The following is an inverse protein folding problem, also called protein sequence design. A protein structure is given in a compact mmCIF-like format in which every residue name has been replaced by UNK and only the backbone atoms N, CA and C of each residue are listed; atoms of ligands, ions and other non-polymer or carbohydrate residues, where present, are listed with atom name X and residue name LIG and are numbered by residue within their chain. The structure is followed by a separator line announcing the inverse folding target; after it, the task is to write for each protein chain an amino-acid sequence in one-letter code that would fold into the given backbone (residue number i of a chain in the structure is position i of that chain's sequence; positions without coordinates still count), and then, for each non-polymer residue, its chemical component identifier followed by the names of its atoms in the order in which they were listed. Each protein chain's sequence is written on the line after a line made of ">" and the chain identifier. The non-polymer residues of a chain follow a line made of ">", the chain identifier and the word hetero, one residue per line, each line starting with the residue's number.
data_IF_571768059952
#
_entry.id   IF_571768059952
#
_cell.length_a   1.000
_cell.length_b   1.000
_cell.length_c   1.000
_cell.angle_alpha   90.00
_cell.angle_beta   90.00
_cell.angle_gamma   90.00
#
_symmetry.space_group_name_H-M   'P 1'
#
loop_
_entity.id
_entity.type
_entity.pdbx_description
1 polymer ?
#
# COMPACT_ATOMS: atom_id res chain seq x y z
N UNK A 1 -9.24 24.69 -7.27
CA UNK A 1 -10.57 24.73 -7.23
C UNK A 1 -11.10 25.80 -5.73
N UNK A 2 -11.92 26.57 -6.05
CA UNK A 2 -11.89 27.17 -4.43
C UNK A 2 -12.44 26.72 -3.94
N UNK A 3 -13.49 25.43 -3.83
CA UNK A 3 -14.23 24.91 -3.24
C UNK A 3 -13.86 23.46 -2.50
N UNK A 4 -13.69 23.45 -1.35
CA UNK A 4 -13.19 22.12 -0.65
C UNK A 4 -14.04 21.47 -0.68
N UNK A 5 -15.20 21.09 0.18
CA UNK A 5 -16.38 20.47 -0.65
C UNK A 5 -17.62 20.80 -0.60
N UNK A 6 -18.12 20.04 -2.04
CA UNK A 6 -19.39 20.33 -2.11
C UNK A 6 -20.38 19.17 -1.57
N UNK A 7 -21.11 19.38 -0.53
CA UNK A 7 -21.78 18.39 0.69
C UNK A 7 -23.07 17.94 -0.52
N UNK A 8 -23.25 16.76 -0.03
CA UNK A 8 -24.40 16.53 -0.40
C UNK A 8 -25.64 15.99 0.73
N UNK A 9 -26.39 15.88 0.49
CA UNK A 9 -27.34 14.89 2.01
C UNK A 9 -26.99 13.20 1.81
N UNK A 10 -26.85 12.92 0.24
CA UNK A 10 -26.85 11.57 0.23
C UNK A 10 -24.94 11.51 0.34
N UNK A 11 -25.10 10.40 1.40
CA UNK A 11 -23.57 10.47 1.81
C UNK A 11 -22.71 10.51 0.64
N UNK A 12 -22.72 9.73 -0.69
CA UNK A 12 -21.31 9.21 -1.32
C UNK A 12 -21.84 9.78 -2.55
N UNK A 13 -22.48 10.74 -2.52
CA UNK A 13 -23.16 12.02 -3.72
C UNK A 13 -22.07 13.38 -2.98
N UNK A 14 -21.46 13.23 -2.10
CA UNK A 14 -20.21 14.36 -1.24
C UNK A 14 -19.04 13.96 -2.19
N UNK A 15 -18.69 15.59 -2.84
CA UNK A 15 -17.51 15.43 -3.52
C UNK A 15 -16.70 16.51 -2.47
N UNK A 16 -15.35 16.33 -2.71
CA UNK A 16 -14.22 16.62 -2.30
C UNK A 16 -13.62 17.02 -3.51
N UNK A 17 -12.86 18.69 -2.87
CA UNK A 17 -11.92 19.27 -3.89
C UNK A 17 -12.83 19.31 -5.50
N UNK A 18 -13.67 19.47 -5.89
CA UNK A 18 -14.44 20.02 -7.00
C UNK A 18 -13.92 20.65 -8.11
N UNK A 19 -13.65 20.16 -9.24
CA UNK A 19 -12.56 20.81 -10.14
C UNK A 19 -11.35 20.70 -9.68
N UNK A 20 -10.43 20.30 -8.61
CA UNK A 20 -9.50 20.18 -8.56
C UNK A 20 -8.55 19.57 -9.14
N UNK A 21 -7.61 19.40 -10.19
CA UNK A 21 -6.57 18.74 -10.48
C UNK A 21 -5.18 18.49 -10.31
N UNK A 22 -4.91 17.11 -10.30
CA UNK A 22 -3.47 16.77 -9.75
C UNK A 22 -2.98 15.76 -10.37
N UNK A 23 -1.34 15.24 -10.28
CA UNK A 23 -1.27 14.15 -10.85
C UNK A 23 -0.28 13.02 -9.50
N UNK A 24 -0.87 12.64 -9.07
CA UNK A 24 -0.05 11.30 -8.18
C UNK A 24 1.51 11.30 -7.94
N UNK A 25 2.00 11.20 -9.15
CA UNK A 25 3.24 10.53 -9.30
C UNK A 25 4.21 11.87 -9.25
N UNK A 26 3.76 13.11 -9.59
CA UNK A 26 4.12 14.50 -9.93
C UNK A 26 4.28 14.58 -7.47
N UNK A 27 3.12 14.60 -7.14
CA UNK A 27 3.19 14.61 -5.69
C UNK A 27 4.36 13.82 -4.76
N UNK A 28 4.15 12.47 -5.48
CA UNK A 28 5.57 12.04 -4.63
C UNK A 28 6.78 12.05 -5.24
N UNK A 29 7.27 12.75 -6.39
CA UNK A 29 8.12 12.40 -7.03
C UNK A 29 9.10 13.87 -6.53
N UNK A 30 8.50 14.88 -6.21
CA UNK A 30 8.89 16.17 -5.38
C UNK A 30 10.53 16.62 -5.40
N UNK A 31 10.75 15.68 -4.76
CA UNK A 31 12.08 16.04 -4.31
C UNK A 31 13.21 15.45 -5.80
N UNK A 32 14.03 16.08 -5.88
CA UNK A 32 15.39 15.37 -6.91
C UNK A 32 16.54 15.43 -6.47
N UNK A 33 16.80 14.98 -5.44
CA UNK A 33 18.29 14.70 -4.96
C UNK A 33 18.75 13.62 -4.86
N UNK A 34 20.19 13.87 -4.17
CA UNK A 34 20.78 12.64 -4.35
C UNK A 34 21.00 11.80 -2.69
N UNK A 35 20.15 11.63 -1.86
CA UNK A 35 19.81 11.18 -1.05
C UNK A 35 19.00 10.26 -1.64
N UNK A 36 18.77 9.15 -0.85
CA UNK A 36 18.18 7.49 -0.80
C UNK A 36 16.84 8.07 -0.78
N UNK A 37 15.83 7.65 -1.75
CA UNK A 37 14.32 7.67 -2.12
C UNK A 37 13.86 6.06 -1.06
N UNK A 38 14.40 4.94 -2.10
CA UNK A 38 14.09 3.53 -1.30
C UNK A 38 15.39 2.88 -1.20
N UNK A 39 15.17 2.08 -0.14
CA UNK A 39 16.52 1.14 0.11
C UNK A 39 15.86 -0.65 -0.02
N UNK A 40 16.47 -1.25 -0.56
CA UNK A 40 15.67 -2.69 -0.47
C UNK A 40 16.75 -4.18 0.20
N UNK A 41 16.29 -4.67 0.71
CA UNK A 41 16.27 -5.89 1.26
C UNK A 41 16.28 -7.19 0.83
N UNK A 42 16.50 -7.58 0.09
CA UNK A 42 16.28 -9.78 0.49
C UNK A 42 16.57 -10.36 1.36
N UNK A 43 16.00 -11.22 1.80
CA UNK A 43 16.18 -12.31 2.80
C UNK A 43 17.33 -12.94 2.49
N UNK A 44 18.26 -12.96 0.88
CA UNK A 44 19.22 -13.42 0.71
C UNK A 44 20.54 -12.25 1.07
N UNK A 45 20.17 -10.91 1.40
CA UNK A 45 20.98 -10.13 1.76
C UNK A 45 21.43 -9.25 0.14
N UNK A 46 20.43 -9.47 -0.62
CA UNK A 46 20.95 -8.58 -1.39
C UNK A 46 20.05 -7.37 -1.01
N UNK A 47 20.75 -6.47 -1.08
CA UNK A 47 20.62 -5.00 -1.36
C UNK A 47 20.50 -4.04 -2.18
N UNK A 48 19.73 -3.33 -2.33
CA UNK A 48 19.41 -2.52 -3.75
C UNK A 48 19.36 -0.89 -3.01
N UNK A 49 19.43 0.00 -3.42
CA UNK A 49 18.91 1.42 -3.51
C UNK A 49 19.00 2.68 -4.52
N UNK A 50 17.94 2.85 -4.38
CA UNK A 50 17.61 3.98 -5.59
C UNK A 50 17.58 5.65 -4.71
N UNK A 51 18.34 6.65 -5.22
CA UNK A 51 18.33 8.33 -5.06
C UNK A 51 16.48 9.06 -5.32
N UNK A 52 16.43 9.92 -4.67
CA UNK A 52 15.19 10.51 -5.75
C UNK A 52 15.40 11.00 -6.94
N UNK A 53 16.55 11.49 -7.57
CA UNK A 53 17.17 11.75 -8.80
C UNK A 53 17.31 10.89 -9.75
N UNK A 54 17.33 9.57 -8.92
CA UNK A 54 17.16 8.15 -9.77
C UNK A 54 15.60 7.82 -9.86
N UNK A 55 15.15 7.73 -8.96
CA UNK A 55 13.81 7.27 -8.92
C UNK A 55 12.93 7.79 -9.99
N UNK A 56 13.02 9.80 -9.69
CA UNK A 56 12.32 10.50 -10.82
C UNK A 56 12.84 9.86 -12.39
N UNK A 57 14.04 10.22 -12.86
CA UNK A 57 14.41 9.51 -14.15
C UNK A 57 13.59 8.25 -14.32
N UNK A 58 13.76 7.14 -13.77
CA UNK A 58 13.41 5.68 -14.01
C UNK A 58 11.44 5.73 -14.50
N UNK A 59 11.15 6.17 -13.24
CA UNK A 59 9.73 6.72 -13.93
C UNK A 59 9.60 7.17 -14.75
N UNK A 60 10.02 8.56 -15.13
CA UNK A 60 9.92 9.39 -16.53
C UNK A 60 10.40 8.16 -17.39
N UNK A 61 11.45 7.80 -18.18
CA UNK A 61 11.53 6.73 -18.86
C UNK A 61 10.33 5.75 -19.06
N UNK A 62 9.75 5.03 -17.81
CA UNK A 62 9.49 3.95 -17.92
C UNK A 62 7.78 5.01 -18.50
N UNK A 63 7.20 5.68 -17.50
CA UNK A 63 6.06 6.52 -18.40
C UNK A 63 6.37 6.84 -19.87
N UNK A 64 7.35 7.04 -20.47
CA UNK A 64 7.51 7.20 -21.78
C UNK A 64 7.49 5.82 -22.85
N UNK A 65 8.08 5.17 -22.17
CA UNK A 65 7.58 3.69 -22.69
C UNK A 65 6.71 3.21 -22.92
N UNK A 66 5.59 3.33 -21.43
CA UNK A 66 3.74 2.91 -21.33
C UNK A 66 3.13 4.14 -22.44
N UNK A 67 3.63 5.25 -22.97
CA UNK A 67 2.77 5.93 -23.52
C UNK A 67 2.99 5.62 -25.39
N UNK A 68 4.90 5.28 -25.47
CA UNK A 68 5.09 5.15 -26.60
C UNK A 68 4.33 3.15 -27.06
N UNK A 69 4.61 2.57 -26.31
CA UNK A 69 3.44 1.25 -26.70
C UNK A 69 1.95 1.77 -26.54
N UNK A 70 0.95 2.39 -26.79
CA UNK A 70 -0.12 3.19 -27.13
C UNK A 70 -0.78 2.42 -25.59
N UNK A 71 -0.33 2.85 -24.59
CA UNK A 71 -1.06 2.57 -23.05
C UNK A 71 -1.51 4.23 -22.92
N UNK A 72 -2.80 4.62 -22.32
CA UNK A 72 -3.49 5.96 -22.12
C UNK A 72 -4.37 5.63 -20.73
N UNK A 73 -4.89 6.93 -20.79
CA UNK A 73 -5.57 7.14 -19.61
C UNK A 73 -6.53 5.99 -19.47
N UNK A 74 -6.83 6.05 -18.11
CA UNK A 74 -8.19 4.94 -17.92
C UNK A 74 -7.90 3.57 -18.14
N UNK A 75 -6.55 2.96 -19.30
CA UNK A 75 -5.86 1.73 -18.97
C UNK A 75 -5.91 1.31 -17.91
N UNK A 76 -5.49 -0.50 -17.31
CA UNK A 76 -5.15 -1.01 -16.73
C UNK A 76 -4.08 -1.90 -16.41
N UNK A 77 -3.19 -1.57 -15.44
CA UNK A 77 -1.78 -2.48 -15.81
C UNK A 77 -1.95 -3.02 -14.58
N UNK A 78 -1.61 -4.34 -14.82
CA UNK A 78 -1.59 -5.74 -13.94
C UNK A 78 0.16 -5.71 -13.55
N UNK A 79 0.14 -6.17 -12.10
CA UNK A 79 1.58 -6.90 -11.47
C UNK A 79 1.06 -7.80 -10.77
N UNK A 80 2.26 -8.72 -11.13
CA UNK A 80 2.52 -10.44 -10.43
C UNK A 80 3.65 -10.18 -10.02
N UNK A 81 3.96 -8.93 -8.76
CA UNK A 81 5.49 -8.95 -8.31
C UNK A 81 6.14 -8.68 -6.89
N UNK A 82 7.01 -8.95 -6.39
CA UNK A 82 8.01 -9.05 -4.85
C UNK A 82 7.56 -7.20 -4.80
N UNK A 83 7.52 -7.52 -3.48
CA UNK A 83 8.55 -5.95 -3.09
C UNK A 83 9.24 -4.95 -3.29
N UNK A 84 9.84 -4.90 -4.42
CA UNK A 84 11.03 -4.46 -4.93
C UNK A 84 11.18 -2.79 -5.56
N UNK A 85 12.18 -2.32 -5.66
CA UNK A 85 12.33 -1.07 -6.37
C UNK A 85 11.59 -0.62 -7.66
N UNK A 86 11.63 -1.91 -8.66
CA UNK A 86 10.86 -2.23 -9.88
C UNK A 86 9.36 -1.86 -9.83
N UNK A 87 8.75 -2.78 -8.68
CA UNK A 87 7.62 -2.51 -8.55
C UNK A 87 7.17 -1.37 -8.33
N UNK A 88 8.18 -0.37 -7.44
CA UNK A 88 7.48 1.36 -7.18
C UNK A 88 7.41 1.70 -8.43
N UNK A 89 8.66 1.67 -9.39
CA UNK A 89 8.91 2.70 -10.70
C UNK A 89 7.52 2.27 -11.47
N UNK A 90 7.33 1.20 -11.72
CA UNK A 90 6.35 0.67 -12.51
C UNK A 90 4.74 1.49 -12.03
N UNK A 91 4.39 1.21 -11.04
CA UNK A 91 3.32 1.86 -10.41
C UNK A 91 2.95 3.36 -10.23
N UNK A 92 4.17 3.69 -10.06
CA UNK A 92 4.38 5.47 -10.36
C UNK A 92 4.35 5.76 -12.04
N UNK A 93 4.95 5.10 -12.78
CA UNK A 93 4.91 4.90 -13.83
C UNK A 93 3.77 5.39 -14.65
N UNK A 94 2.55 4.26 -14.48
CA UNK A 94 1.59 4.00 -14.93
C UNK A 94 0.77 5.17 -13.89
N UNK A 95 0.15 5.88 -13.08
CA UNK A 95 -0.35 6.56 -12.42
C UNK A 95 0.11 7.69 -12.53
N UNK A 96 1.59 7.86 -13.36
CA UNK A 96 1.93 9.42 -14.16
C UNK A 96 1.06 9.63 -15.62
N UNK A 97 0.71 8.26 -16.45
CA UNK A 97 0.20 8.61 -17.90
C UNK A 97 -1.17 8.25 -17.22
N UNK A 98 -2.17 8.30 -16.11
CA UNK A 98 -3.09 8.00 -15.43
C UNK A 98 -3.79 6.41 -15.88
N UNK A 99 -2.94 5.54 -15.76
CA UNK A 99 -2.86 4.54 -16.05
C UNK A 99 -3.31 3.59 -14.54
N UNK A 100 -4.76 2.98 -14.73
CA UNK A 100 -5.09 2.04 -13.15
C UNK A 100 -4.35 1.39 -13.06
N UNK A 101 -3.03 1.13 -12.05
CA UNK A 101 -2.60 -0.26 -11.14
C UNK A 101 -3.50 -0.98 -10.51
N UNK A 102 -3.15 -2.33 -10.37
CA UNK A 102 -3.53 -3.70 -9.41
C UNK A 102 -2.32 -4.34 -9.79
N UNK A 103 -1.72 -4.52 -8.13
CA UNK A 103 -0.95 -5.35 -8.11
C UNK A 103 -1.46 -6.84 -7.04
N UNK A 104 -0.98 -7.74 -7.43
CA UNK A 104 -0.63 -9.27 -6.50
C UNK A 104 0.73 -9.88 -6.14
N UNK A 105 0.42 -10.04 -4.77
CA UNK A 105 1.77 -10.65 -4.59
C UNK A 105 2.55 -11.98 -5.54
N UNK A 106 3.74 -12.39 -5.48
CA UNK A 106 3.99 -13.61 -6.12
C UNK A 106 3.64 -14.77 -5.70
N UNK A 107 3.68 -14.75 -4.24
CA UNK A 107 2.76 -15.77 -3.41
C UNK A 107 1.37 -16.24 -3.56
N UNK A 108 0.92 -15.53 -4.24
CA UNK A 108 -0.15 -15.67 -4.64
C UNK A 108 -0.25 -17.15 -5.63
N UNK A 109 -1.27 -18.09 -5.28
CA UNK A 109 -1.75 -19.30 -6.36
C UNK A 109 -2.42 -18.67 -7.86
N UNK A 110 -1.88 -19.06 -8.98
CA UNK A 110 -2.75 -18.65 -10.03
C UNK A 110 -4.13 -18.66 -10.75
N UNK A 111 -4.93 -19.09 -9.52
CA UNK A 111 -6.31 -18.64 -9.53
C UNK A 111 -6.51 -17.49 -9.18
N UNK A 112 -6.22 -17.68 -7.96
CA UNK A 112 -5.99 -16.33 -7.06
C UNK A 112 -5.74 -14.92 -7.75
N UNK A 113 -4.63 -14.93 -8.47
CA UNK A 113 -4.58 -13.82 -9.69
C UNK A 113 -5.06 -13.29 -10.41
N UNK A 114 -5.96 -15.08 -11.35
CA UNK A 114 -6.79 -14.73 -12.44
C UNK A 114 -7.94 -14.37 -11.97
N UNK A 115 -8.43 -14.64 -10.83
CA UNK A 115 -9.78 -13.88 -10.13
C UNK A 115 -9.92 -12.60 -9.98
N UNK A 116 -8.80 -12.01 -9.87
CA UNK A 116 -8.33 -10.62 -9.61
C UNK A 116 -8.13 -9.82 -10.68
N UNK A 117 -7.49 -10.19 -11.58
CA UNK A 117 -6.72 -9.30 -12.74
C UNK A 117 -8.00 -9.68 -14.06
N UNK A 118 -8.92 -10.54 -13.78
CA UNK A 118 -9.70 -11.05 -15.39
C UNK A 118 -10.50 -10.08 -15.00
N UNK A 119 -11.12 -9.62 -14.07
CA UNK A 119 -12.30 -8.80 -13.63
C UNK A 119 -11.59 -7.53 -14.30
N UNK A 120 -10.44 -7.25 -14.11
CA UNK A 120 -10.15 -5.65 -14.72
C UNK A 120 -9.91 -5.59 -16.14
N UNK A 121 -9.54 -6.63 -16.69
CA UNK A 121 -8.97 -6.58 -18.18
C UNK A 121 -7.42 -5.73 -18.35
N UNK A 122 -6.58 -6.16 -17.52
CA UNK A 122 -5.37 -5.06 -17.90
C UNK A 122 -4.96 -5.02 -19.33
N UNK A 123 -4.09 -4.34 -20.05
CA UNK A 123 -3.38 -4.32 -20.87
C UNK A 123 -1.89 -5.07 -21.01
N UNK A 124 -1.48 -4.88 -19.66
CA UNK A 124 -0.07 -5.20 -19.81
C UNK A 124 0.12 -5.76 -18.53
N UNK A 125 0.85 -6.60 -18.21
CA UNK A 125 1.55 -7.25 -16.89
C UNK A 125 2.67 -7.47 -16.61
N UNK A 126 2.83 -6.46 -15.25
CA UNK A 126 4.46 -6.57 -14.93
C UNK A 126 4.54 -8.05 -14.28
N UNK A 127 6.17 -8.25 -14.21
CA UNK A 127 6.25 -9.54 -13.14
C UNK A 127 7.65 -9.47 -13.38
N UNK A 128 8.64 -10.37 -12.56
CA UNK A 128 9.59 -10.83 -11.77
C UNK A 128 9.91 -11.95 -12.86
N UNK A 129 11.31 -12.68 -12.59
CA UNK A 129 11.39 -13.98 -13.05
C UNK A 129 11.16 -14.40 -11.89
N UNK A 130 11.91 -14.56 -10.89
CA UNK A 130 11.58 -14.85 -9.42
C UNK A 130 11.77 -13.92 -8.65
N UNK A 131 11.37 -15.02 -7.08
CA UNK A 131 11.30 -14.25 -5.59
C UNK A 131 11.94 -15.22 -4.71
N UNK A 132 12.44 -15.06 -3.29
CA UNK A 132 12.43 -15.63 -2.34
C UNK A 132 11.93 -15.81 -1.23
N UNK A 133 11.67 -17.02 -0.97
CA UNK A 133 10.56 -17.10 0.94
C UNK A 133 11.43 -18.06 1.69
N UNK A 134 11.73 -17.93 2.49
CA UNK A 134 12.33 -18.99 3.57
C UNK A 134 13.16 -19.44 3.32
N UNK A 135 14.27 -18.72 2.17
CA UNK A 135 15.66 -19.61 2.03
C UNK A 135 15.36 -20.25 0.20
N UNK A 136 14.02 -20.21 -0.12
CA UNK A 136 13.76 -21.06 -1.42
C UNK A 136 13.97 -20.03 -2.27
N UNK A 137 14.46 -20.29 -3.34
CA UNK A 137 14.40 -19.52 -4.56
C UNK A 137 13.09 -20.37 -5.20
N UNK A 138 12.20 -18.96 -5.87
CA UNK A 138 10.74 -19.84 -6.31
C UNK A 138 10.62 -18.64 -7.51
N UNK A 139 10.57 -19.32 -9.15
CA UNK A 139 10.42 -19.22 -10.38
C UNK A 139 8.91 -18.87 -10.24
N UNK A 140 8.97 -18.06 -11.06
CA UNK A 140 7.18 -17.67 -11.14
C UNK A 140 6.76 -17.39 -12.49
N UNK A 141 7.61 -17.55 -13.39
CA UNK A 141 7.12 -18.07 -15.11
C UNK A 141 6.70 -18.70 -16.15
N UNK A 142 6.67 -19.83 -15.32
CA UNK A 142 5.55 -20.73 -15.80
C UNK A 142 4.10 -20.26 -14.91
N UNK A 143 3.56 -19.81 -13.99
CA UNK A 143 2.48 -19.25 -13.24
C UNK A 143 2.21 -17.97 -14.38
N UNK A 144 3.13 -17.26 -14.64
CA UNK A 144 2.90 -16.36 -15.73
C UNK A 144 2.38 -16.82 -16.71
N UNK A 145 3.38 -17.87 -17.71
CA UNK A 145 2.44 -19.03 -18.33
C UNK A 145 0.91 -18.77 -18.40
N UNK A 146 0.65 -19.56 -17.34
CA UNK A 146 -0.88 -19.62 -17.26
C UNK A 146 -1.81 -18.62 -16.94
N UNK A 147 -1.10 -17.11 -16.20
CA UNK A 147 -1.92 -16.34 -16.02
C UNK A 147 -2.18 -15.97 -17.47
N UNK A 148 -1.07 -15.65 -17.97
CA UNK A 148 -1.75 -15.16 -19.38
C UNK A 148 -2.70 -16.26 -20.70
N UNK A 149 -2.55 -17.43 -20.55
CA UNK A 149 -3.59 -18.07 -21.07
C UNK A 149 -5.32 -17.91 -20.27
N UNK A 150 -5.09 -17.22 -19.40
CA UNK A 150 -6.46 -17.21 -19.13
C UNK A 150 -6.90 -15.51 -18.79
N UNK A 151 -6.28 -14.20 -19.15
CA UNK A 151 -6.60 -13.16 -18.76
C UNK A 151 -5.91 -12.85 -20.62
N UNK A 152 -6.37 -12.85 -21.65
CA UNK A 152 -6.30 -12.76 -23.13
C UNK A 152 -6.30 -11.17 -23.24
N UNK A 153 -6.68 -10.63 -22.17
CA UNK A 153 -6.85 -8.73 -22.36
C UNK A 153 -5.05 -7.96 -22.29
N UNK A 154 -4.62 -8.89 -21.74
CA UNK A 154 -2.79 -8.99 -21.71
C UNK A 154 -1.82 -9.31 -22.71
N UNK A 155 -1.71 -8.15 -23.36
CA UNK A 155 -1.13 -8.08 -24.59
C UNK A 155 0.74 -7.78 -24.85
N UNK A 156 1.24 -7.42 -23.28
CA UNK A 156 2.24 -7.26 -23.38
C UNK A 156 2.31 -7.60 -21.82
N UNK A 157 4.06 -8.60 -21.76
CA UNK A 157 4.88 -9.10 -20.43
C UNK A 157 6.02 -8.51 -20.39
N UNK A 158 6.48 -7.56 -19.15
CA UNK A 158 7.42 -7.01 -18.71
C UNK A 158 8.07 -7.51 -17.72
N UNK A 159 9.20 -8.00 -17.69
CA UNK A 159 9.66 -8.77 -16.27
C UNK A 159 10.95 -8.16 -15.93
N UNK A 160 11.13 -7.46 -14.94
CA UNK A 160 12.61 -7.34 -14.25
C UNK A 160 13.60 -8.58 -13.66
N UNK A 161 14.59 -8.22 -13.39
CA UNK A 161 15.34 -9.41 -13.03
C UNK A 161 15.20 -9.23 -11.51
N UNK A 162 14.93 -10.37 -10.73
CA UNK A 162 14.91 -10.13 -9.29
C UNK A 162 16.31 -9.95 -8.57
N UNK A 163 17.55 -10.54 -9.18
CA UNK A 163 18.68 -10.00 -8.86
C UNK A 163 19.32 -9.73 -10.48
N UNK A 164 19.46 -8.79 -10.24
CA UNK A 164 20.22 -7.87 -12.08
C UNK A 164 21.85 -8.91 -12.15
N UNK A 165 22.52 -9.28 -11.46
CA UNK A 165 23.83 -10.37 -11.47
C UNK A 165 23.49 -11.37 -12.45
N UNK A 166 21.99 -11.90 -12.59
CA UNK A 166 21.61 -13.74 -13.24
C UNK A 166 20.68 -13.01 -14.08
N UNK A 167 21.10 -13.87 -15.59
CA UNK A 167 20.77 -13.84 -16.76
C UNK A 167 19.15 -14.15 -16.13
N UNK A 168 18.17 -13.85 -17.39
CA UNK A 168 16.78 -14.00 -17.63
C UNK A 168 16.68 -14.85 -18.60
N UNK A 169 15.76 -16.29 -18.66
CA UNK A 169 16.03 -16.90 -19.67
C UNK A 169 14.49 -16.10 -20.46
N UNK A 170 14.17 -14.97 -21.02
CA UNK A 170 12.79 -15.05 -21.38
C UNK A 170 12.66 -15.17 -23.04
N UNK A 171 11.05 -15.95 -23.31
CA UNK A 171 11.00 -16.85 -24.71
C UNK A 171 10.04 -15.67 -25.00
N UNK A 172 8.80 -14.76 -24.75
CA UNK A 172 8.37 -14.12 -25.37
C UNK A 172 7.81 -12.53 -24.76
N UNK A 173 8.55 -12.69 -23.13
CA UNK A 173 8.55 -11.14 -22.69
C UNK A 173 9.37 -10.20 -22.89
N UNK A 174 9.41 -9.54 -22.51
CA UNK A 174 10.13 -8.12 -22.60
C UNK A 174 10.84 -7.79 -21.55
N UNK A 175 12.06 -7.33 -21.49
CA UNK A 175 12.83 -7.02 -20.89
C UNK A 175 12.78 -5.45 -19.71
N UNK A 176 12.61 -5.68 -18.60
CA UNK A 176 12.18 -4.42 -18.22
C UNK A 176 13.77 -3.63 -17.83
N UNK A 177 14.57 -3.87 -17.76
CA UNK A 177 15.45 -3.61 -17.38
C UNK A 177 16.00 -2.90 -18.47
N UNK A 178 16.04 -3.49 -19.85
CA UNK A 178 16.46 -2.70 -20.98
C UNK A 178 15.49 -1.80 -21.41
N UNK A 179 14.26 -1.41 -21.14
CA UNK A 179 13.50 -0.62 -21.21
C UNK A 179 13.83 0.44 -20.40
N UNK A 180 14.21 0.42 -19.21
CA UNK A 180 14.72 1.86 -18.85
C UNK A 180 16.11 2.24 -18.75
N UNK A 181 16.80 1.59 -19.62
CA UNK A 181 18.12 1.86 -20.18
C UNK A 181 17.89 2.76 -21.66
N UNK A 182 17.06 2.20 -22.43
CA UNK A 182 17.15 2.53 -23.99
C UNK A 182 15.62 4.17 -23.79
N UNK A 183 14.70 3.97 -23.21
CA UNK A 183 14.02 4.62 -23.44
C UNK A 183 14.18 6.17 -22.98
N UNK A 184 13.73 7.02 -23.62
CA UNK A 184 13.23 8.41 -23.63
C UNK A 184 13.05 8.99 -22.33
N UNK A 185 12.76 9.92 -21.78
CA UNK A 185 12.81 10.60 -20.54
C UNK A 185 11.67 11.62 -20.73
N UNK A 186 10.05 10.85 -20.54
CA UNK A 186 9.41 11.51 -20.24
C UNK A 186 8.90 12.70 -19.64
N UNK A 187 9.14 13.66 -19.08
CA UNK A 187 9.33 14.89 -17.97
C UNK A 187 7.99 15.44 -17.75
N UNK A 188 6.93 15.10 -18.74
CA UNK A 188 5.36 15.73 -18.28
C UNK A 188 4.42 15.14 -17.56
N UNK A 189 4.19 15.72 -16.89
CA UNK A 189 2.77 15.41 -15.90
C UNK A 189 1.96 15.99 -15.87
N UNK A 190 0.71 15.00 -16.94
CA UNK A 190 -0.97 15.58 -16.87
C UNK A 190 -1.58 15.11 -15.98
N UNK A 191 -2.13 16.65 -15.12
CA UNK A 191 -3.16 16.70 -14.25
C UNK A 191 -4.42 15.86 -14.74
N UNK A 192 -4.68 15.17 -13.72
CA UNK A 192 -6.08 14.32 -13.76
C UNK A 192 -6.89 14.89 -12.57
N UNK A 193 -8.41 14.90 -13.10
CA UNK A 193 -9.27 14.97 -11.72
C UNK A 193 -9.01 14.64 -10.32
N UNK A 194 -9.19 15.19 -9.30
CA UNK A 194 -8.92 15.11 -7.79
C UNK A 194 -9.52 13.25 -7.38
N UNK A 195 -10.14 12.76 -8.16
CA UNK A 195 -10.93 11.30 -7.73
C UNK A 195 -10.34 10.53 -9.23
N UNK A 196 -9.59 11.11 -9.95
CA UNK A 196 -8.54 10.10 -10.84
C UNK A 196 -8.57 8.82 -10.39
N UNK A 197 -8.74 7.53 -10.79
CA UNK A 197 -8.27 6.41 -10.51
C UNK A 197 -7.33 6.19 -10.51
N UNK A 198 -6.00 5.50 -9.28
CA UNK A 198 -4.61 5.36 -9.53
C UNK A 198 -4.96 3.70 -9.52
N UNK A 199 -5.41 2.83 -8.18
CA UNK A 199 -5.51 1.28 -8.09
C UNK A 199 -6.97 1.25 -8.09
N UNK A 200 -6.89 -0.41 -8.35
CA UNK A 200 -7.84 -1.32 -8.10
C UNK A 200 -6.96 -1.88 -7.24
N UNK A 201 -7.70 -2.35 -5.57
CA UNK A 201 -7.43 -3.03 -4.31
C UNK A 201 -8.72 -4.03 -4.67
N UNK A 202 -8.47 -5.40 -3.95
CA UNK A 202 -9.47 -6.51 -4.02
C UNK A 202 -9.64 -6.93 -2.13
N UNK A 203 -10.47 -6.92 -2.37
CA UNK A 203 -11.41 -7.40 -0.56
C UNK A 203 -11.88 -8.72 -0.57
N UNK A 204 -11.87 -9.28 0.31
CA UNK A 204 -13.20 -10.99 0.83
C UNK A 204 -14.27 -10.16 0.52
N UNK A 205 -15.22 -10.81 -0.98
CA UNK A 205 -16.31 -10.68 -1.54
C UNK A 205 -17.58 -11.96 -0.65
N UNK A 206 -17.99 -11.15 -0.38
CA UNK A 206 -19.47 -12.50 -0.08
C UNK A 206 -20.15 -13.45 -1.05
N UNK A 207 -19.81 -13.22 -2.31
CA UNK A 207 -20.30 -13.57 -3.27
C UNK A 207 -18.87 -14.75 -3.84
N UNK A 208 -17.99 -14.87 -3.22
CA UNK A 208 -16.87 -15.73 -3.59
C UNK A 208 -15.57 -15.07 -4.79
N UNK A 209 -16.16 -13.78 -5.58
CA UNK A 209 -15.28 -13.23 -6.32
C UNK A 209 -14.66 -12.12 -5.47
N UNK A 210 -13.23 -11.53 -5.84
CA UNK A 210 -13.42 -10.47 -4.56
C UNK A 210 -13.29 -9.14 -5.18
N UNK A 211 -14.10 -8.69 -4.11
CA UNK A 211 -14.33 -7.04 -4.47
C UNK A 211 -13.24 -6.37 -5.27
N UNK A 212 -13.58 -5.52 -6.10
CA UNK A 212 -12.19 -4.95 -7.13
C UNK A 212 -12.46 -3.10 -5.98
N UNK A 213 -11.98 -2.47 -5.49
CA UNK A 213 -12.48 -1.18 -4.69
C UNK A 213 -11.36 -0.22 -5.92
N UNK A 214 -11.91 0.64 -6.38
CA UNK A 214 -10.89 1.94 -6.74
C UNK A 214 -11.14 2.92 -6.10
N UNK A 215 -9.50 3.71 -5.72
CA UNK A 215 -9.32 4.41 -5.36
C UNK A 215 -8.64 5.65 -6.02
N UNK A 216 -8.75 7.18 -5.88
CA UNK A 216 -8.55 8.08 -6.54
C UNK A 216 -7.33 8.90 -6.11
N UNK A 217 -6.75 9.16 -6.93
CA UNK A 217 -5.46 10.04 -6.80
C UNK A 217 -5.11 10.99 -5.54
N UNK A 218 -6.13 12.19 -5.21
CA UNK A 218 -6.13 13.02 -4.43
C UNK A 218 -7.04 12.46 -3.00
N UNK A 219 -7.30 11.67 -2.53
CA UNK A 219 -8.40 10.33 -2.21
C UNK A 219 -7.27 10.34 -1.07
N UNK A 220 -6.12 9.28 -2.15
CA UNK A 220 -5.27 8.75 -1.19
C UNK A 220 -4.01 9.76 -0.63
N UNK A 221 -3.98 10.35 -1.28
CA UNK A 221 -2.70 11.51 -1.07
C UNK A 221 -3.29 12.40 0.46
N UNK A 222 -4.38 12.94 0.23
CA UNK A 222 -4.80 13.61 1.68
C UNK A 222 -4.75 12.29 2.81
N UNK A 223 -5.36 11.23 2.74
CA UNK A 223 -5.31 10.03 3.79
C UNK A 223 -4.11 9.82 4.23
N UNK A 224 -2.63 9.09 3.34
CA UNK A 224 -1.72 9.06 3.62
C UNK A 224 -1.07 9.76 4.32
N UNK A 225 -0.75 11.27 3.53
CA UNK A 225 -0.07 12.32 4.24
C UNK A 225 -0.96 12.84 5.38
N UNK A 226 -1.98 13.02 6.08
CA UNK A 226 -2.63 12.57 7.00
C UNK A 226 -2.36 11.73 8.15
N UNK A 227 -2.22 10.75 7.67
CA UNK A 227 -1.68 9.48 9.04
C UNK A 227 -0.22 9.95 9.01
N UNK A 228 0.44 10.01 8.01
CA UNK A 228 2.31 10.10 8.27
C UNK A 228 2.12 11.29 9.13
N UNK A 229 2.13 13.04 8.64
CA UNK A 229 2.55 13.39 9.42
C UNK A 229 1.57 14.20 10.79
N UNK A 230 0.54 13.77 10.71
CA UNK A 230 -0.35 14.11 11.79
C UNK A 230 -0.51 12.99 12.59
N UNK A 231 -0.14 11.91 12.17
CA UNK A 231 -0.98 10.65 13.37
C UNK A 231 0.57 9.84 13.96
N UNK A 232 1.83 10.01 13.01
CA UNK A 232 2.51 9.17 13.03
C UNK A 232 3.94 10.34 13.43
N UNK A 233 3.70 11.57 13.07
CA UNK A 233 4.41 12.28 13.28
C UNK A 233 5.69 12.56 12.70
N UNK A 234 5.57 12.20 11.41
CA UNK A 234 6.71 11.62 10.15
C UNK A 234 7.08 13.05 9.30
N UNK A 235 8.39 13.23 9.55
CA UNK A 235 9.10 14.76 8.85
C UNK A 235 9.63 13.86 7.67
N UNK A 236 10.05 14.90 6.73
CA UNK A 236 11.07 15.10 5.87
C UNK A 236 12.06 14.51 6.12
N UNK A 237 12.67 13.52 5.44
CA UNK A 237 14.16 12.93 5.60
C UNK A 237 14.18 11.89 6.42
N UNK A 238 12.60 11.33 7.14
CA UNK A 238 12.94 10.31 7.87
C UNK A 238 12.47 8.82 7.17
N UNK A 239 12.74 7.62 7.85
CA UNK A 239 13.26 6.51 7.48
C UNK A 239 12.02 5.72 7.88
N UNK A 240 10.90 5.04 6.53
CA UNK A 240 9.78 4.20 6.61
C UNK A 240 9.80 2.84 6.60
N UNK A 241 10.00 1.86 7.30
CA UNK A 241 9.77 0.70 7.15
C UNK A 241 8.57 -0.07 7.66
N UNK A 242 7.64 -0.89 6.54
CA UNK A 242 6.47 -1.56 6.63
C UNK A 242 6.56 -2.96 6.15
N UNK A 243 6.85 -3.84 6.77
CA UNK A 243 6.83 -5.43 6.22
C UNK A 243 5.29 -5.27 5.74
N UNK A 244 5.32 -5.57 4.30
CA UNK A 244 4.34 -6.01 3.63
C UNK A 244 4.62 -6.56 2.46
N UNK A 245 3.47 -7.21 1.90
CA UNK A 245 3.62 -7.42 0.40
C UNK A 245 2.95 -6.54 -0.82
N UNK A 246 3.12 -6.63 -1.95
CA UNK A 246 2.56 -5.98 -3.01
C UNK A 246 0.84 -6.07 -3.43
N UNK A 247 0.32 -7.54 -2.65
CA UNK A 247 -0.87 -7.61 -2.70
C UNK A 247 -1.52 -7.40 -1.37
N UNK A 248 -0.98 -6.85 -0.04
CA UNK A 248 -1.79 -5.89 0.78
C UNK A 248 -1.75 -4.85 0.85
N UNK A 249 -3.04 -4.31 1.37
CA UNK A 249 -3.25 -2.59 1.18
C UNK A 249 -1.86 -1.98 2.02
N UNK A 250 -1.35 -2.28 2.92
CA UNK A 250 -0.27 -1.68 3.51
C UNK A 250 1.22 -1.47 2.78
N UNK A 251 1.23 -2.06 1.50
CA UNK A 251 2.19 -1.76 0.54
C UNK A 251 2.02 -0.40 -0.31
N UNK A 252 0.49 0.08 -0.50
CA UNK A 252 0.09 1.18 -0.88
C UNK A 252 0.30 2.15 0.03
N UNK A 253 0.30 2.26 1.51
CA UNK A 253 0.45 2.90 2.38
C UNK A 253 1.67 3.15 2.52
N UNK A 254 3.02 2.11 2.86
CA UNK A 254 3.93 2.53 2.75
C UNK A 254 4.56 3.63 1.30
N UNK A 255 4.51 2.74 -0.03
CA UNK A 255 4.58 3.45 -1.04
C UNK A 255 4.05 5.66 -0.37
N UNK A 256 3.13 5.85 -0.35
CA UNK A 256 2.27 6.74 -0.18
C UNK A 256 3.24 7.59 1.00
N UNK A 257 3.72 7.02 1.57
CA UNK A 257 5.15 7.91 2.71
C UNK A 257 6.02 8.51 1.74
N UNK A 258 6.30 8.28 0.70
CA UNK A 258 7.29 9.23 -0.13
C UNK A 258 6.46 10.75 -0.43
N UNK A 259 5.35 10.67 -0.19
CA UNK A 259 4.91 12.01 -0.40
C UNK A 259 5.00 13.10 0.60
N UNK A 260 5.69 12.58 1.88
CA UNK A 260 6.39 13.38 3.25
C UNK A 260 7.97 13.88 2.58
N UNK A 261 8.31 12.85 1.68
CA UNK A 261 9.67 13.76 1.55
C UNK A 261 10.30 12.15 2.14
N UNK A 262 9.92 11.53 3.13
CA UNK A 262 10.65 10.52 3.67
C UNK A 262 11.15 9.41 2.46
N UNK A 263 12.12 8.88 3.20
CA UNK A 263 12.69 7.29 2.48
C UNK A 263 11.86 6.14 2.66
N UNK A 264 11.73 5.80 2.09
CA UNK A 264 10.95 3.99 2.46
C UNK A 264 12.10 2.67 1.96
N UNK A 265 11.65 1.76 3.26
CA UNK A 265 12.26 0.76 3.12
C UNK A 265 11.91 -0.60 2.56
N UNK A 266 12.35 -1.17 2.27
CA UNK A 266 11.56 -2.19 1.72
C UNK A 266 12.11 -3.50 1.86
N UNK A 267 11.48 -4.71 2.48
CA UNK A 267 12.20 -5.79 2.99
C UNK A 267 11.30 -7.14 1.61
N UNK A 268 11.78 -7.87 0.89
CA UNK A 268 11.21 -9.28 0.53
C UNK A 268 11.88 -10.74 0.87
N UNK A 269 10.71 -11.60 1.24
CA UNK A 269 11.14 -12.54 2.23
C UNK A 269 10.54 -12.81 3.38
N UNK A 270 10.26 -13.63 4.34
CA UNK A 270 9.91 -14.50 5.01
C UNK A 270 10.31 -13.51 6.62
N UNK A 271 9.78 -12.82 7.41
CA UNK A 271 10.21 -11.92 8.41
C UNK A 271 11.47 -12.61 9.59
N UNK A 272 11.22 -13.40 9.34
CA UNK A 272 11.87 -14.71 10.44
C UNK A 272 13.40 -15.17 10.34
N UNK A 273 13.45 -14.92 8.61
CA UNK A 273 14.36 -15.29 7.97
C UNK A 273 15.47 -15.11 7.34
N UNK A 274 16.83 -15.13 7.60
CA UNK A 274 17.28 -16.21 8.77
C UNK A 274 17.42 -16.10 9.76
N UNK A 275 17.18 -14.92 10.61
CA UNK A 275 17.07 -15.39 11.79
C UNK A 275 15.52 -14.54 12.54
N UNK A 276 15.46 -14.54 13.57
CA UNK A 276 14.23 -13.65 14.40
C UNK A 276 14.19 -12.18 14.30
N UNK A 277 15.03 -12.00 14.37
CA UNK A 277 15.42 -10.58 14.35
C UNK A 277 16.17 -9.86 13.24
N UNK A 278 15.46 -10.80 11.87
CA UNK A 278 16.14 -9.73 10.61
C UNK A 278 15.82 -8.42 10.50
N UNK A 279 14.09 -8.51 10.54
CA UNK A 279 13.64 -7.43 10.36
C UNK A 279 14.30 -6.05 11.45
N UNK A 280 14.54 -6.57 12.57
CA UNK A 280 14.90 -5.42 13.71
C UNK A 280 16.39 -5.48 13.15
N UNK A 281 17.17 -6.27 13.02
CA UNK A 281 18.63 -5.78 12.26
C UNK A 281 18.53 -4.85 11.13
N UNK A 282 17.51 -4.72 10.69
CA UNK A 282 17.35 -3.99 9.44
C UNK A 282 16.86 -2.61 9.80
N UNK A 283 16.33 -2.66 10.85
CA UNK A 283 15.89 -1.30 11.48
C UNK A 283 16.97 -0.43 12.16
N UNK A 284 17.61 -1.46 13.01
CA UNK A 284 18.84 -0.96 13.84
C UNK A 284 19.51 -0.26 12.44
N UNK A 285 20.31 -0.84 11.46
CA UNK A 285 21.33 -1.11 10.36
C UNK A 285 20.63 0.23 9.66
N UNK A 286 19.60 0.63 9.58
CA UNK A 286 18.89 1.66 8.42
C UNK A 286 18.54 2.57 9.23
N UNK A 287 18.42 2.54 10.68
CA UNK A 287 18.52 4.04 11.96
C UNK A 287 16.82 4.14 11.37
N UNK A 288 16.10 2.63 11.02
CA UNK A 288 14.19 3.40 10.80
C UNK A 288 13.73 4.17 12.09
N UNK A 289 12.37 5.38 11.89
CA UNK A 289 11.61 6.22 12.39
C UNK A 289 10.50 5.33 12.58
N UNK A 290 10.14 5.00 11.95
CA UNK A 290 8.50 3.89 11.92
C UNK A 290 8.99 2.49 11.68
N UNK A 291 8.48 1.42 12.35
CA UNK A 291 8.09 0.12 12.04
C UNK A 291 7.29 -0.53 12.17
N UNK A 292 6.62 -0.74 10.51
CA UNK A 292 5.02 -1.33 10.79
C UNK A 292 5.27 -2.76 10.45
N UNK A 293 4.33 -3.51 11.07
CA UNK A 293 4.26 -5.00 11.20
C UNK A 293 2.94 -5.57 11.60
N UNK A 294 2.49 -6.34 11.12
CA UNK A 294 1.12 -7.23 11.68
C UNK A 294 1.32 -7.80 13.26
N UNK A 295 0.92 -7.53 13.65
CA UNK A 295 0.51 -8.57 15.22
C UNK A 295 0.61 -9.65 15.46
N UNK A 296 0.59 -10.66 13.97
CA UNK A 296 1.29 -12.50 14.19
C UNK A 296 2.83 -12.05 14.40
N UNK A 297 3.02 -11.09 13.61
CA UNK A 297 4.70 -10.95 13.79
C UNK A 297 5.34 -10.75 15.31
N UNK A 298 4.59 -9.75 15.78
CA UNK A 298 4.54 -9.35 17.24
C UNK A 298 4.64 -10.51 18.34
N UNK A 299 3.47 -11.26 17.96
CA UNK A 299 2.92 -12.39 18.52
C UNK A 299 3.87 -13.36 18.95
N UNK A 300 4.26 -14.04 17.29
CA UNK A 300 5.53 -14.66 17.65
C UNK A 300 6.91 -14.34 17.67
N UNK A 301 7.68 -13.34 17.97
CA UNK A 301 8.63 -12.99 18.69
C UNK A 301 8.15 -13.06 20.59
N UNK A 302 7.52 -12.43 20.71
CA UNK A 302 6.77 -12.92 22.04
C UNK A 302 7.05 -14.53 22.39
N UNK A 303 6.47 -14.92 21.36
CA UNK A 303 6.12 -16.78 21.81
C UNK A 303 7.53 -17.21 21.76
N UNK A 304 8.42 -16.94 20.77
CA UNK A 304 9.93 -17.14 20.93
C UNK A 304 10.76 -16.46 22.19
N UNK A 305 9.95 -15.55 22.72
CA UNK A 305 10.84 -15.05 24.13
C UNK A 305 11.83 -13.90 23.24
N UNK A 306 12.06 -13.69 22.36
CA UNK A 306 12.85 -12.76 21.83
C UNK A 306 13.12 -11.54 22.53
N UNK A 307 14.88 -11.14 22.74
CA UNK A 307 14.51 -9.89 23.42
C UNK A 307 15.67 -9.17 22.87
N UNK A 308 15.55 -7.96 22.61
CA UNK A 308 16.43 -6.93 21.36
C UNK A 308 17.33 -5.98 22.33
N UNK A 309 18.05 -6.83 23.53
CA UNK A 309 18.76 -6.29 24.73
C UNK A 309 20.26 -5.75 23.63
N UNK A 310 20.57 -6.57 22.80
CA UNK A 310 21.70 -6.44 21.79
C UNK A 310 21.75 -5.90 20.79
N UNK A 311 20.24 -5.08 20.25
CA UNK A 311 20.03 -4.03 19.00
C UNK A 311 20.19 -2.61 20.05
N UNK A 312 20.56 -1.61 19.24
CA UNK A 312 20.28 -0.34 18.89
C UNK A 312 18.97 0.01 18.48
N UNK A 313 18.02 -0.04 18.86
CA UNK A 313 16.70 0.68 17.87
C UNK A 313 16.35 2.06 18.74
N UNK A 314 17.27 2.87 18.73
CA UNK A 314 17.50 4.33 19.06
C UNK A 314 16.38 5.29 18.46
N UNK A 315 16.65 4.50 17.56
CA UNK A 315 16.09 5.96 15.99
C UNK A 315 14.14 4.92 16.00
N UNK A 316 13.87 4.12 16.14
CA UNK A 316 12.80 4.27 16.10
C UNK A 316 11.90 4.29 16.84
N UNK A 317 10.83 5.60 16.28
CA UNK A 317 9.82 6.85 16.99
C UNK A 317 8.59 6.22 17.49
N UNK A 318 8.13 5.32 16.58
CA UNK A 318 7.25 4.41 16.21
C UNK A 318 7.09 3.58 15.79
N UNK A 319 6.39 1.79 16.89
CA UNK A 319 5.89 0.82 16.00
C UNK A 319 4.55 0.67 15.54
N UNK A 320 3.68 0.31 14.22
CA UNK A 320 2.68 0.57 13.79
C UNK A 320 2.04 -0.86 13.82
N UNK A 321 0.83 -1.08 14.64
CA UNK A 321 0.83 -2.94 14.40
C UNK A 321 -1.07 -2.81 13.62
N UNK A 322 -0.81 -3.87 12.64
CA UNK A 322 -2.08 -4.34 11.93
C UNK A 322 -2.75 -5.61 11.48
N UNK A 323 -3.51 -5.81 11.16
CA UNK A 323 -3.90 -7.14 10.25
C UNK A 323 -4.86 -8.17 11.35
N UNK A 324 -5.12 -7.75 12.76
CA UNK A 324 -5.66 -7.89 13.94
C UNK A 324 -5.44 -6.90 14.81
N UNK A 325 -6.21 -7.39 15.58
CA UNK A 325 -5.96 -6.78 17.07
C UNK A 325 -5.07 -7.38 17.61
N UNK A 326 -3.98 -6.07 17.90
CA UNK A 326 -2.70 -6.19 19.34
C UNK A 326 -3.32 -6.41 20.52
N UNK A 327 -2.87 -7.70 20.93
CA UNK A 327 -3.61 -8.39 22.76
C UNK A 327 -2.48 -7.34 23.13
N UNK A 328 -3.12 -7.05 24.87
CA UNK A 328 -2.48 -6.72 26.04
C UNK A 328 -1.21 -7.16 26.15
N UNK A 329 -1.42 -8.24 26.12
CA UNK A 329 0.25 -8.71 27.01
C UNK A 329 1.50 -8.76 25.59
N UNK A 330 0.48 -8.38 24.21
CA UNK A 330 1.66 -7.90 23.49
C UNK A 330 2.04 -6.83 23.01
N UNK A 331 0.96 -5.63 23.82
CA UNK A 331 1.86 -4.45 24.38
C UNK A 331 3.10 -4.22 25.75
N UNK A 332 2.50 -4.79 26.23
CA UNK A 332 3.66 -4.69 27.84
C UNK A 332 4.65 -6.38 27.01
N UNK A 333 4.84 -6.58 26.41
CA UNK A 333 6.45 -7.45 25.27
C UNK A 333 6.91 -6.53 24.64
N UNK A 334 5.76 -5.77 24.39
CA UNK A 334 6.77 -4.97 23.59
C UNK A 334 7.73 -3.37 24.35
N UNK A 335 6.85 -3.23 25.40
CA UNK A 335 7.79 -2.18 26.09
C UNK A 335 9.22 -3.10 27.14
N UNK A 336 8.77 -4.37 27.56
CA UNK A 336 9.36 -4.77 28.31
C UNK A 336 10.86 -5.56 27.32
N UNK A 337 10.76 -6.17 26.27
CA UNK A 337 11.83 -7.04 25.93
C UNK A 337 12.02 -6.32 24.50
N UNK A 338 11.65 -5.20 23.63
CA UNK A 338 11.54 -4.65 22.65
C UNK A 338 12.08 -3.44 22.47
N UNK A 339 11.64 -1.92 23.29
CA UNK A 339 11.91 -1.11 23.60
C UNK A 339 10.19 -0.33 24.53
N UNK A 340 11.06 0.40 25.52
CA UNK A 340 10.90 0.87 26.48
C UNK A 340 9.69 2.51 26.23
N UNK A 341 10.74 2.99 25.50
CA UNK A 341 10.10 4.58 24.98
C UNK A 341 10.07 4.63 23.66
N UNK A 342 9.03 4.05 23.40
CA UNK A 342 8.37 4.40 21.69
C UNK A 342 6.87 4.29 21.99
N UNK A 343 6.45 5.14 20.69
CA UNK A 343 4.80 5.06 20.29
C UNK A 343 4.64 4.06 19.90
N UNK A 344 3.91 3.18 20.65
CA UNK A 344 3.42 1.89 19.89
C UNK A 344 1.41 2.00 19.60
N UNK A 345 1.44 1.87 18.81
CA UNK A 345 0.07 2.10 17.87
C UNK A 345 -0.18 1.18 17.20
N UNK A 346 -1.32 0.37 18.12
CA UNK A 346 -2.53 -0.55 16.98
C UNK A 346 -3.12 0.32 16.24
N UNK A 347 -3.29 0.15 15.00
CA UNK A 347 -4.32 0.42 14.02
C UNK A 347 -5.29 0.07 13.24
N UNK A 348 -6.01 0.07 13.20
CA UNK A 348 -7.70 -0.48 12.30
C UNK A 348 -8.07 0.16 11.02
N UNK A 349 -7.88 -0.05 10.09
CA UNK A 349 -8.92 0.59 8.81
C UNK A 349 -8.83 -0.41 7.60
N UNK A 350 -8.87 -0.40 6.67
CA UNK A 350 -8.91 -1.63 5.28
C UNK A 350 -8.91 -0.74 4.10
N UNK A 351 -8.76 -2.01 2.86
CA UNK A 351 -8.59 -1.75 2.22
C UNK A 351 -9.62 -0.61 1.50
N UNK A 352 -11.04 -0.58 1.85
CA UNK A 352 -11.85 -0.24 1.51
C UNK A 352 -11.68 1.38 1.77
N UNK A 353 -10.41 2.07 2.54
CA UNK A 353 -9.94 3.65 2.61
C UNK A 353 -8.63 3.54 2.37
N UNK A 354 -8.10 2.64 2.45
CA UNK A 354 -6.30 2.57 1.83
C UNK A 354 -5.71 3.44 3.01
N UNK A 355 -6.60 2.88 4.02
CA UNK A 355 -5.84 3.86 5.29
C UNK A 355 -6.68 3.25 6.92
N UNK A 356 -6.59 3.96 7.93
CA UNK A 356 -7.35 4.01 9.32
C UNK A 356 -8.36 4.35 9.33
N UNK A 357 -9.40 3.89 10.12
CA UNK A 357 -10.67 4.70 10.62
C UNK A 357 -10.34 4.83 12.26
N UNK A 358 -9.76 4.01 12.69
CA UNK A 358 -8.83 4.44 14.32
C UNK A 358 -7.51 3.87 14.10
N UNK A 359 -6.62 4.73 14.63
CA UNK A 359 -5.17 4.83 15.12
C UNK A 359 -5.03 5.60 16.35
N UNK A 360 -3.43 5.33 16.50
CA UNK A 360 -2.21 6.17 17.25
C UNK A 360 -2.61 7.67 16.64
N UNK A 361 -2.02 8.07 18.29
CA UNK A 361 -2.16 9.81 17.76
C UNK A 361 -1.83 10.22 18.91
N UNK A 362 -0.63 11.85 18.20
CA UNK A 362 0.63 12.25 19.96
C UNK A 362 -0.21 12.43 20.94
N UNK A 363 -1.28 12.93 21.56
CA UNK A 363 -1.81 13.48 22.71
C UNK A 363 -2.53 12.86 23.46
N UNK A 364 -2.69 11.53 23.32
CA UNK A 364 -3.07 10.87 24.47
C UNK A 364 -2.28 9.26 24.78
N UNK A 365 -2.59 9.07 26.00
CA UNK A 365 -1.44 8.18 26.20
C UNK A 365 -2.03 6.61 25.73
N UNK A 366 -1.08 5.83 25.45
CA UNK A 366 -0.99 4.18 25.17
C UNK A 366 -1.49 3.35 26.23
N UNK A 367 -2.69 2.87 25.94
CA UNK A 367 -3.33 1.95 26.73
C UNK A 367 -3.42 0.38 26.12
N UNK A 368 -2.94 -0.47 26.92
CA UNK A 368 -2.70 -1.78 26.69
C UNK A 368 -4.15 -2.43 25.95
N UNK A 369 -3.67 -3.01 24.66
CA UNK A 369 -5.29 -3.64 24.34
C UNK A 369 -6.48 -2.82 23.62
N UNK A 370 -5.84 -1.17 23.37
CA UNK A 370 -6.70 -0.47 22.81
C UNK A 370 -6.09 0.23 21.67
N UNK A 371 -6.95 1.00 21.30
CA UNK A 371 -6.31 1.90 19.86
C UNK A 371 -6.78 3.28 20.24
N UNK A 372 -5.63 4.12 20.15
CA UNK A 372 -6.10 5.46 21.03
C UNK A 372 -7.13 6.46 20.76
N UNK A 373 -7.36 6.56 18.87
CA UNK A 373 -8.20 7.30 18.89
C UNK A 373 -8.93 7.15 17.18
N UNK A 374 -9.76 8.31 17.10
CA UNK A 374 -10.16 8.48 15.64
C UNK A 374 -9.26 9.15 14.43
N UNK A 375 -9.29 8.37 13.42
CA UNK A 375 -8.32 8.91 12.28
C UNK A 375 -8.83 10.28 12.09
N UNK A 376 -7.91 11.26 11.86
CA UNK A 376 -8.75 12.66 11.41
C UNK A 376 -9.32 13.07 10.58
N UNK A 377 -10.36 14.04 10.23
CA UNK A 377 -11.20 13.91 9.13
C UNK A 377 -12.10 13.11 8.82
N UNK A 378 -12.47 11.88 9.85
CA UNK A 378 -13.23 11.00 9.77
C UNK A 378 -14.06 10.78 11.08
N UNK A 379 -15.51 11.12 10.70
CA UNK A 379 -16.39 10.97 12.04
C UNK A 379 -16.91 9.53 11.83
N UNK A 380 -15.41 8.80 13.42
CA UNK A 380 -16.17 7.36 13.50
C UNK A 380 -17.07 7.69 14.92
N UNK A 381 -18.21 6.43 14.42
CA UNK A 381 -18.98 6.08 15.99
C UNK A 381 -19.19 4.35 15.87
N UNK A 382 -19.89 4.12 16.85
CA UNK A 382 -19.65 2.51 16.92
C UNK A 382 -21.31 2.60 17.36
N UNK A 383 -22.17 1.62 16.44
CA UNK A 383 -23.56 2.08 16.63
C UNK A 383 -23.61 0.23 17.11
N UNK A 384 -25.06 0.67 18.28
CA UNK A 384 -25.88 -0.72 18.02
C UNK A 384 -26.26 -1.45 17.06
N UNK A 385 -27.14 -2.07 16.96
CA UNK A 385 -27.88 -3.12 16.12
C UNK A 385 -29.13 -2.08 15.34
N UNK A 386 -29.54 -1.39 16.17
CA UNK A 386 -30.46 -0.37 16.11
C UNK A 386 -30.06 1.09 15.24
N UNK A 387 -28.89 1.28 14.96
CA UNK A 387 -28.52 2.33 14.45
C UNK A 387 -27.92 3.52 15.62
N UNK A 388 -28.14 3.03 16.97
CA UNK A 388 -27.71 4.20 17.50
C UNK A 388 -26.52 3.82 18.57
N UNK A 389 -25.35 5.19 18.61
CA UNK A 389 -24.29 4.94 19.40
C UNK A 389 -24.38 4.53 20.73
N UNK A 390 -23.48 3.14 21.02
CA UNK A 390 -23.13 2.39 22.07
C UNK A 390 -22.48 3.52 23.41
N UNK A 391 -22.75 2.90 24.54
CA UNK A 391 -22.24 3.52 25.55
C UNK A 391 -20.73 3.17 25.78
N UNK A 392 -20.29 3.87 26.42
CA UNK A 392 -18.21 3.22 26.72
C UNK A 392 -18.62 2.02 27.04
N UNK A 393 -17.87 1.11 26.86
CA UNK A 393 -17.61 -0.32 27.22
C UNK A 393 -18.42 -0.98 26.42
N UNK A 394 -19.49 -0.99 25.95
CA UNK A 394 -20.34 -1.48 25.15
C UNK A 394 -19.72 -1.71 23.74
N UNK A 395 -20.44 -2.84 23.02
CA UNK A 395 -19.63 -3.77 21.59
C UNK A 395 -20.72 -3.16 20.63
N UNK A 396 -20.42 -2.79 19.22
CA UNK A 396 -21.24 -2.47 17.88
C UNK A 396 -20.36 -2.55 17.05
N UNK A 397 -21.07 -1.82 16.46
CA UNK A 397 -20.80 -1.98 14.64
C UNK A 397 -20.12 -0.99 14.49
N UNK A 398 -18.57 -0.33 13.69
CA UNK A 398 -17.56 0.15 13.18
C UNK A 398 -18.72 1.42 12.33
N UNK A 399 -18.56 2.30 12.64
CA UNK A 399 -19.52 2.97 11.20
C UNK A 399 -19.10 4.20 11.07
N UNK A 400 -18.77 4.74 10.21
CA UNK A 400 -18.59 6.43 9.60
C UNK A 400 -19.79 7.33 9.07
N UNK A 401 -20.11 8.50 10.03
CA UNK A 401 -21.73 9.07 10.37
C UNK A 401 -21.58 10.21 9.07
N UNK A 402 -20.34 11.03 8.78
CA UNK A 402 -20.08 12.18 7.61
C UNK A 402 -18.97 11.31 6.73
N UNK A 403 -19.39 12.08 5.09
CA UNK A 403 -18.59 11.89 4.16
C UNK A 403 -17.24 12.12 4.54
N UNK A 404 -15.99 11.42 3.95
CA UNK A 404 -14.80 11.47 4.30
C UNK A 404 -14.18 11.71 2.60
N UNK A 405 -12.66 12.15 2.65
CA UNK A 405 -11.84 12.47 1.44
C UNK A 405 -11.46 10.81 0.80
N UNK A 406 -11.33 10.07 1.55
CA UNK A 406 -10.69 8.59 1.20
C UNK A 406 -11.72 7.49 1.18
N UNK A 407 -13.39 7.62 0.94
CA UNK A 407 -13.43 6.84 0.67
C UNK A 407 -14.11 6.43 -0.84
N UNK A 408 -14.15 5.15 -1.12
CA UNK A 408 -13.51 4.33 -2.40
C UNK A 408 -14.41 5.36 -3.91
N UNK A 409 -13.62 5.68 -4.89
CA UNK A 409 -14.45 6.09 -5.87
C UNK A 409 -15.61 5.41 -6.39
N UNK A 410 -15.57 3.70 -7.15
CA UNK A 410 -16.64 2.74 -7.05
C UNK A 410 -16.08 1.74 -6.86
N UNK A 411 -16.65 0.64 -6.85
CA UNK A 411 -16.30 -0.77 -7.32
C UNK A 411 -16.03 -0.70 -8.73
N UNK A 412 -15.09 -1.57 -9.41
CA UNK A 412 -14.91 -1.74 -10.76
C UNK A 412 -15.96 -2.79 -11.42
N UNK A 413 -16.51 -2.67 -12.76
CA UNK A 413 -17.85 -2.95 -13.27
C UNK A 413 -19.17 -3.09 -12.17
N UNK A 414 -19.62 -2.18 -11.25
CA UNK A 414 -20.81 -2.08 -10.27
C UNK A 414 -21.21 -0.65 -11.09
N UNK A 415 -21.75 -0.20 -12.17
CA UNK A 415 -21.69 1.17 -13.22
C UNK A 415 -23.55 1.92 -12.29
N UNK A 416 -23.48 1.04 -11.89
CA UNK A 416 -25.54 1.48 -11.03
C UNK A 416 -24.72 1.44 -9.94
N UNK A 417 -23.78 1.44 -9.33
CA UNK A 417 -23.85 1.55 -8.02
C UNK A 417 -24.12 0.75 -6.63
N UNK A 418 -24.47 -0.67 -7.42
CA UNK A 418 -25.81 -1.33 -6.38
C UNK A 418 -24.82 -2.47 -5.16
N UNK A 419 -23.72 -2.48 -6.01
CA UNK A 419 -22.90 -3.61 -5.21
C UNK A 419 -22.54 -2.70 -4.23
N UNK A 420 -21.85 -1.55 -4.34
CA UNK A 420 -21.05 -0.68 -3.60
C UNK A 420 -21.97 0.51 -2.72
N UNK A 421 -23.31 0.53 -3.11
CA UNK A 421 -24.74 0.60 -1.76
C UNK A 421 -24.34 -0.74 -0.55
N UNK A 422 -24.63 -1.70 -1.40
CA UNK A 422 -24.85 -2.76 -0.43
C UNK A 422 -24.35 -3.37 0.65
N UNK A 423 -22.75 -2.91 0.13
CA UNK A 423 -21.33 -3.31 0.91
C UNK A 423 -21.40 -1.91 1.97
N UNK A 424 -21.70 -0.79 1.68
CA UNK A 424 -21.60 0.53 2.87
C UNK A 424 -23.01 1.12 3.63
N UNK A 425 -23.83 1.14 2.99
CA UNK A 425 -25.02 1.50 2.92
C UNK A 425 -26.27 0.54 3.25
N UNK A 426 -26.39 -0.68 3.73
CA UNK A 426 -27.09 -1.97 3.56
C UNK A 426 -27.89 -1.92 4.31
N UNK A 427 -27.08 -1.98 5.83
CA UNK A 427 -27.11 -1.96 7.15
C UNK A 427 -27.96 -0.57 8.19
N UNK A 428 -27.05 0.48 7.51
CA UNK A 428 -27.73 1.70 8.05
C UNK A 428 -27.83 2.68 7.30
N UNK A 429 -29.00 3.35 6.85
CA UNK A 429 -29.26 4.57 6.10
C UNK A 429 -28.31 5.45 6.29
N UNK A 430 -27.86 5.67 4.93
CA UNK A 430 -26.92 7.04 4.82
C UNK A 430 -26.12 7.19 5.90
N UNK A 431 -25.46 6.41 6.56
CA UNK A 431 -24.23 5.95 7.32
C UNK A 431 -22.97 5.08 7.01
N UNK A 432 -22.66 5.30 6.81
CA UNK A 432 -21.18 4.21 5.91
C UNK A 432 -20.64 2.84 7.43
N UNK A 433 -20.67 2.04 6.84
CA UNK A 433 -20.46 0.96 7.46
C UNK A 433 -19.51 -0.40 6.72
N UNK A 434 -18.86 -0.51 7.84
CA UNK A 434 -17.74 -1.95 6.58
C UNK A 434 -17.28 -2.82 7.74
#
# INVERSE_FOLDING_TARGET
>A
GNEIIKYNKIFNKTKFFPGSKLNYAENILKKKTSEVAINFLSEKGFEEEITWEQLYNKVCKFSGYLKSIGLKKGDRAAAYVPNKIESIISFLACVKNGIIWSSCSPDFGTQGVVDRFKQIEPSILITSDHYFYNGKKINILEKVEDILKKIPSIKKTLVFAYNKREEMNLKNQINFDHILDEAEVDETFERFEFNHPIYILYSSGTTGKPKCIVHGAGNVLIEHNKEFMLHCDIRDNEKLFYYTTTGWMMWNWLVGGLATGSSIFLFDGAPVYPKIDTLLEYCQNKKINLFGVSAKYIDHLKNEKYNSKNLDLSSIKIITSTGSPLAEESFKYIYDNIKKDVHLASIAGGTDLVGCLVLGNLYSNVYMGEIQGQSLGIDVDVFTDEGKSVKEGEKGELVVKKPFPSMPVKFWGDDDRQKYHKAYFSRFENIWHH
#
